data_IF_334326189638
#
_entry.id   IF_334326189638
#
_cell.length_a   1.000
_cell.length_b   1.000
_cell.length_c   1.000
_cell.angle_alpha   90.00
_cell.angle_beta   90.00
_cell.angle_gamma   90.00
#
_symmetry.space_group_name_H-M   'P 1'
#
loop_
_entity.id
_entity.type
_entity.pdbx_description
1 polymer ?
#
# COMPACT_ATOMS: atom_id res chain seq x y z
N UNK A 1 -6.48 -0.71 -10.96
CA UNK A 1 -7.22 -1.70 -10.17
C UNK A 1 -6.41 -2.49 -8.99
N UNK A 2 -6.67 -2.07 -7.94
CA UNK A 2 -6.13 -2.57 -6.48
C UNK A 2 -6.29 -4.18 -6.54
N UNK A 3 -5.18 -5.05 -6.57
CA UNK A 3 -5.57 -6.27 -6.73
C UNK A 3 -5.15 -7.01 -5.00
N UNK A 4 -5.00 -8.66 -5.16
CA UNK A 4 -4.97 -9.00 -3.73
C UNK A 4 -4.00 -8.53 -3.08
N UNK A 5 -4.37 -8.30 -1.44
CA UNK A 5 -3.36 -7.93 -0.46
C UNK A 5 -2.80 -8.90 0.46
N UNK A 6 -2.10 -8.77 0.95
CA UNK A 6 -0.85 -9.76 2.18
C UNK A 6 -0.26 -9.05 3.23
N UNK A 7 -0.83 -8.90 4.41
CA UNK A 7 -0.09 -8.83 5.34
C UNK A 7 1.40 -9.59 5.84
N UNK A 8 2.57 -9.66 6.14
CA UNK A 8 3.61 -10.66 6.44
C UNK A 8 3.57 -9.71 7.77
N UNK A 9 3.50 -10.45 9.33
CA UNK A 9 3.83 -9.68 10.38
C UNK A 9 5.28 -9.24 10.66
N UNK A 10 6.11 -10.20 10.07
CA UNK A 10 7.24 -10.28 10.73
C UNK A 10 7.65 -10.96 11.73
N UNK A 11 8.89 -10.75 12.47
CA UNK A 11 9.51 -11.56 13.77
C UNK A 11 8.45 -10.62 14.85
N UNK A 12 7.46 -11.53 15.64
CA UNK A 12 6.61 -10.98 16.15
C UNK A 12 6.34 -9.60 15.90
N UNK A 13 5.51 -9.56 14.96
CA UNK A 13 5.16 -8.22 14.32
C UNK A 13 5.69 -6.98 14.42
N UNK A 14 7.26 -7.12 14.53
CA UNK A 14 7.75 -5.83 14.57
C UNK A 14 8.22 -5.41 13.25
N UNK A 15 8.21 -6.21 12.87
CA UNK A 15 8.52 -5.78 10.66
C UNK A 15 7.40 -6.45 9.61
N UNK A 16 6.10 -5.66 10.23
CA UNK A 16 5.09 -6.11 9.11
C UNK A 16 5.72 -5.69 7.97
N UNK A 17 5.09 -6.38 6.49
CA UNK A 17 5.57 -5.57 5.27
C UNK A 17 3.65 -6.36 4.33
N UNK A 18 3.17 -4.91 4.36
CA UNK A 18 1.99 -4.82 3.17
C UNK A 18 2.30 -5.34 2.04
N UNK A 19 1.84 -6.29 1.26
CA UNK A 19 2.26 -6.66 -0.26
C UNK A 19 0.94 -6.08 -1.23
N UNK A 20 0.55 -4.82 -1.80
CA UNK A 20 -0.12 -4.70 -2.46
C UNK A 20 0.00 -5.37 -4.14
N UNK A 21 -0.35 -6.05 -4.77
CA UNK A 21 -0.53 -6.09 -6.40
C UNK A 21 -1.99 -5.37 -6.90
N UNK A 22 -1.27 -4.75 -7.97
CA UNK A 22 -2.15 -3.78 -8.58
C UNK A 22 -1.62 -3.80 -10.32
N UNK A 23 -2.89 -2.79 -10.63
CA UNK A 23 -2.62 -2.31 -11.79
C UNK A 23 -2.71 -0.89 -12.36
N UNK A 24 -1.80 -0.23 -13.18
CA UNK A 24 -1.69 0.86 -13.85
C UNK A 24 -2.61 1.08 -14.81
N UNK A 25 -3.87 2.21 -14.67
CA UNK A 25 -4.28 2.06 -16.01
C UNK A 25 -3.62 2.55 -17.33
N UNK A 26 -4.29 1.92 -18.15
CA UNK A 26 -4.41 1.34 -19.72
C UNK A 26 -4.15 3.13 -20.76
N UNK A 27 -3.08 3.09 -21.54
CA UNK A 27 -2.71 3.99 -22.29
C UNK A 27 -1.95 5.24 -21.86
N UNK A 28 -1.56 4.85 -20.27
CA UNK A 28 0.08 5.37 -19.98
C UNK A 28 1.22 4.67 -19.09
N UNK A 29 2.40 4.86 -18.89
CA UNK A 29 3.31 4.10 -18.57
C UNK A 29 3.60 4.41 -17.11
N UNK A 30 3.60 3.67 -16.15
CA UNK A 30 4.00 3.64 -14.72
C UNK A 30 5.53 4.22 -14.65
N UNK A 31 5.30 5.39 -13.44
CA UNK A 31 6.41 6.28 -13.57
C UNK A 31 6.44 6.84 -12.08
N UNK A 32 6.73 6.63 -11.05
CA UNK A 32 6.74 7.04 -9.73
C UNK A 32 8.49 7.64 -9.74
N UNK A 33 7.76 9.11 -8.87
CA UNK A 33 6.53 9.29 -7.86
C UNK A 33 5.82 10.24 -8.98
N UNK A 34 6.46 10.62 -10.33
CA UNK A 34 5.72 10.84 -11.53
C UNK A 34 4.33 11.10 -11.80
N UNK A 35 3.77 10.18 -11.50
CA UNK A 35 2.32 9.61 -11.74
C UNK A 35 1.69 8.50 -11.16
N UNK A 36 2.12 8.48 -9.79
CA UNK A 36 1.81 7.14 -8.78
C UNK A 36 1.54 8.50 -7.37
N UNK A 37 1.14 8.22 -6.44
CA UNK A 37 1.24 9.06 -5.02
C UNK A 37 0.48 7.47 -4.21
N UNK A 38 1.24 7.43 -3.37
CA UNK A 38 0.96 6.27 -2.22
C UNK A 38 0.78 7.13 -0.77
N UNK A 39 -0.62 6.41 -0.31
CA UNK A 39 -0.76 6.72 1.06
C UNK A 39 -0.36 5.75 1.76
N UNK A 40 -0.75 6.10 3.26
CA UNK A 40 -1.05 5.12 4.59
C UNK A 40 -2.01 6.14 5.19
N UNK A 41 -2.50 5.04 6.35
CA UNK A 41 -3.26 5.90 7.06
C UNK A 41 -3.20 4.79 8.77
N UNK A 42 -3.44 5.14 9.72
CA UNK A 42 -3.25 4.19 10.95
C UNK A 42 -4.99 4.28 11.24
N UNK A 43 -4.92 2.96 11.56
CA UNK A 43 -6.61 2.51 11.94
C UNK A 43 -7.37 2.66 10.54
N UNK A 44 -6.84 3.19 9.44
CA UNK A 44 -7.27 2.78 8.01
C UNK A 44 -8.46 3.89 7.40
N UNK A 45 -8.30 5.32 8.46
CA UNK A 45 -8.96 6.45 8.02
C UNK A 45 -8.99 7.27 7.43
N UNK A 46 -9.37 7.48 6.29
CA UNK A 46 -9.21 8.87 5.17
C UNK A 46 -8.41 9.66 5.31
N UNK A 47 -9.27 10.89 6.49
CA UNK A 47 -8.86 11.65 6.97
C UNK A 47 -7.06 11.28 7.45
N UNK A 48 -6.98 10.69 7.71
CA UNK A 48 -5.27 10.63 8.48
C UNK A 48 -3.81 9.70 7.26
N UNK A 49 -4.35 10.41 6.02
CA UNK A 49 -3.58 10.16 5.29
C UNK A 49 -2.44 10.86 5.42
N UNK A 50 -0.95 9.94 5.14
CA UNK A 50 -0.23 10.66 4.83
C UNK A 50 0.59 10.22 3.57
N UNK A 51 0.96 10.85 3.34
CA UNK A 51 1.96 10.47 1.97
C UNK A 51 3.29 9.82 2.33
N UNK A 52 3.46 8.66 1.22
CA UNK A 52 4.73 8.11 1.46
C UNK A 52 5.27 8.21 0.16
N UNK A 53 6.85 8.35 -0.16
CA UNK A 53 7.83 8.10 -1.05
C UNK A 53 8.11 6.95 -1.18
N UNK A 54 8.76 6.51 -2.45
CA UNK A 54 9.61 5.41 -2.65
C UNK A 54 10.99 5.63 -2.02
N UNK A 55 10.85 4.26 -1.84
CA UNK A 55 12.69 4.38 -0.91
C UNK A 55 12.54 3.20 -0.23
N UNK A 56 13.14 3.26 1.28
CA UNK A 56 13.57 2.20 2.05
C UNK A 56 12.29 1.85 2.99
N UNK A 57 11.30 2.13 2.49
CA UNK A 57 9.91 1.43 3.38
C UNK A 57 8.85 1.38 2.58
N UNK A 58 9.26 1.63 0.99
CA UNK A 58 8.19 1.88 -0.17
C UNK A 58 8.43 1.14 -1.11
N UNK A 59 7.91 -0.08 -1.53
CA UNK A 59 9.12 -0.43 -3.06
C UNK A 59 7.85 -1.40 -4.02
N UNK A 60 7.97 -0.59 -5.20
CA UNK A 60 7.24 -1.01 -6.05
C UNK A 60 7.99 -2.03 -6.90
N UNK A 61 7.42 -2.93 -7.51
CA UNK A 61 8.09 -3.68 -8.57
C UNK A 61 7.58 -4.73 -9.72
N UNK A 62 7.89 -4.52 -10.57
CA UNK A 62 7.04 -5.13 -11.99
C UNK A 62 7.37 -4.43 -13.09
N UNK A 63 6.50 -4.04 -14.07
CA UNK A 63 5.59 -5.30 -14.47
C UNK A 63 5.68 -6.62 -14.59
N UNK A 64 4.74 -7.73 -13.76
CA UNK A 64 5.03 -9.05 -14.48
C UNK A 64 3.57 -9.04 -14.86
N UNK A 65 2.97 -9.02 -16.93
CA UNK A 65 2.01 -9.34 -16.91
C UNK A 65 1.29 -8.17 -17.22
N UNK A 66 1.71 -7.17 -16.57
CA UNK A 66 1.02 -5.94 -16.54
C UNK A 66 0.31 -5.77 -14.91
N UNK A 67 1.10 -6.47 -13.97
CA UNK A 67 0.54 -6.24 -12.56
C UNK A 67 2.16 -5.46 -12.09
N UNK A 68 1.55 -4.63 -11.17
CA UNK A 68 2.80 -3.96 -10.06
C UNK A 68 2.68 -4.80 -8.94
N UNK A 69 3.51 -4.72 -8.20
CA UNK A 69 3.78 -5.32 -6.71
C UNK A 69 4.37 -4.21 -5.71
N UNK A 70 3.46 -3.33 -4.64
CA UNK A 70 3.85 -2.79 -3.81
C UNK A 70 4.25 -3.69 -2.95
N UNK A 71 5.12 -2.94 -1.98
CA UNK A 71 5.32 -3.50 -0.60
C UNK A 71 5.58 -2.10 0.42
N UNK A 72 4.71 -2.08 0.98
CA UNK A 72 4.52 -1.08 2.84
C UNK A 72 5.25 -1.97 4.02
N UNK A 73 6.74 -1.20 4.10
CA UNK A 73 7.36 -2.14 4.92
C UNK A 73 7.13 -0.86 6.62
N UNK A 74 7.32 -2.00 7.42
CA UNK A 74 7.34 -1.58 9.04
C UNK A 74 7.92 -0.06 9.38
N UNK A 75 8.42 0.32 8.87
CA UNK A 75 9.07 2.25 8.99
C UNK A 75 7.70 3.00 8.77
N UNK A 76 6.83 2.71 7.73
CA UNK A 76 5.93 3.23 7.37
C UNK A 76 4.88 2.57 8.05
N UNK A 77 4.48 1.82 8.49
CA UNK A 77 3.70 1.05 9.29
C UNK A 77 3.27 1.36 10.83
N UNK A 78 3.54 2.25 11.42
CA UNK A 78 3.77 2.57 12.71
C UNK A 78 2.32 2.32 13.56
N UNK A 79 2.45 1.53 14.17
CA UNK A 79 0.86 1.58 14.95
C UNK A 79 0.07 -0.25 14.62
N UNK A 80 0.81 -0.73 14.06
CA UNK A 80 0.21 -2.05 12.94
C UNK A 80 -0.15 -3.13 14.00
N UNK A 81 1.21 -3.32 14.80
CA UNK A 81 1.09 -4.44 16.16
C UNK A 81 0.22 -3.75 16.94
N UNK A 82 -1.09 -4.71 17.22
CA UNK A 82 -2.29 -4.77 17.78
C UNK A 82 -3.40 -3.66 16.87
N UNK A 83 -3.32 -3.46 15.97
CA UNK A 83 -3.70 -2.49 15.44
C UNK A 83 -4.12 -2.74 14.23
N UNK A 84 -4.84 -1.57 13.17
CA UNK A 84 -5.58 -1.98 11.64
C UNK A 84 -4.72 -0.17 11.01
N UNK A 85 -4.17 -0.88 9.65
CA UNK A 85 -3.44 0.38 8.88
C UNK A 85 -4.33 -0.08 7.33
N UNK A 86 -4.63 1.17 6.70
CA UNK A 86 -4.96 1.50 5.77
C UNK A 86 -3.66 1.92 4.86
N UNK A 87 -3.84 0.77 3.57
CA UNK A 87 -2.75 1.70 2.46
C UNK A 87 -3.34 1.93 1.66
N UNK A 88 -3.03 2.75 0.70
CA UNK A 88 -4.24 3.65 -0.51
C UNK A 88 -3.05 3.98 -1.89
N UNK A 89 -3.29 3.85 -2.86
CA UNK A 89 -2.67 3.99 -4.12
C UNK A 89 -3.80 4.81 -5.08
N UNK A 90 -2.87 6.02 -5.68
CA UNK A 90 -3.77 7.23 -6.58
C UNK A 90 -3.13 7.32 -7.92
N UNK A 91 -3.34 7.05 -8.86
CA UNK A 91 -2.54 7.34 -9.98
C UNK A 91 -3.11 8.50 -10.72
N UNK A 92 -1.90 9.17 -11.42
CA UNK A 92 -2.49 10.47 -12.13
C UNK A 92 -1.80 10.33 -13.21
N UNK A 93 -2.41 11.06 -14.15
CA UNK A 93 -1.79 10.92 -15.55
C UNK A 93 -1.14 12.01 -16.16
N UNK A 94 -0.36 12.61 -17.01
CA UNK A 94 -0.21 14.08 -17.67
C UNK A 94 -0.74 14.84 -17.88
N UNK A 95 -2.27 14.92 -18.02
CA UNK A 95 -3.41 15.79 -17.89
C UNK A 95 -3.42 16.46 -16.45
N UNK A 96 -3.10 15.62 -15.53
CA UNK A 96 -3.57 16.32 -14.06
C UNK A 96 -4.97 15.39 -13.70
N UNK A 97 -5.49 14.60 -14.50
CA UNK A 97 -6.37 13.77 -13.74
C UNK A 97 -5.72 12.52 -13.01
N UNK A 98 -6.84 12.81 -12.09
CA UNK A 98 -6.54 11.37 -10.81
C UNK A 98 -7.79 10.80 -10.37
N UNK A 99 -6.86 9.28 -10.11
CA UNK A 99 -7.89 8.49 -10.10
C UNK A 99 -8.56 8.45 -8.57
N UNK A 100 -9.72 7.62 -8.85
CA UNK A 100 -10.36 7.46 -7.33
C UNK A 100 -9.19 6.63 -6.20
N UNK A 101 -8.80 6.81 -5.04
CA UNK A 101 -7.90 6.20 -4.24
C UNK A 101 -8.40 4.58 -4.21
N UNK A 102 -7.61 3.82 -4.41
CA UNK A 102 -7.49 2.15 -4.59
C UNK A 102 -7.06 1.73 -3.08
N UNK A 103 -8.08 1.15 -2.25
CA UNK A 103 -7.51 0.94 -0.80
C UNK A 103 -7.55 -0.48 -0.85
N UNK A 104 -6.60 -0.78 0.69
CA UNK A 104 -6.54 -1.77 1.16
C UNK A 104 -6.94 -1.57 2.66
N UNK A 105 -7.00 -2.32 3.44
CA UNK A 105 -7.20 -2.47 4.81
C UNK A 105 -6.28 -3.72 5.76
N UNK A 106 -5.01 -3.39 6.30
CA UNK A 106 -4.15 -4.58 6.80
C UNK A 106 -4.38 -4.37 8.30
N UNK A 107 -4.68 -5.53 8.97
CA UNK A 107 -5.01 -5.69 10.72
C UNK A 107 -4.04 -6.64 10.92
N UNK A 108 -3.56 -6.41 12.28
CA UNK A 108 -2.74 -7.97 13.02
C UNK A 108 -3.25 -7.95 14.69
N UNK A 109 -3.14 -8.76 15.34
CA UNK A 109 -3.07 -8.65 16.94
C UNK A 109 -1.32 -8.76 17.16
N UNK A 110 -1.73 -8.83 18.85
CA UNK A 110 -0.40 -8.29 19.28
C UNK A 110 0.70 -9.96 18.58
N UNK A 111 1.76 -9.12 19.13
CA UNK A 111 3.24 -9.82 18.43
C UNK A 111 2.79 -10.70 16.68
N UNK A 112 1.84 -9.94 16.01
CA UNK A 112 1.60 -9.92 15.02
C UNK A 112 0.82 -11.33 14.41
N UNK A 113 -0.06 -12.03 15.61
CA UNK A 113 -1.44 -12.72 15.51
C UNK A 113 -2.58 -12.25 14.61
N UNK A 114 -2.95 -13.71 13.35
CA UNK A 114 -3.70 -13.42 13.02
C UNK A 114 -3.61 -11.95 12.03
N UNK A 115 -2.66 -12.12 10.92
CA UNK A 115 -2.67 -11.38 10.09
C UNK A 115 -3.90 -11.18 9.19
N UNK A 116 -4.18 -10.44 8.17
CA UNK A 116 -5.56 -9.96 7.82
C UNK A 116 -5.11 -8.87 6.48
N UNK A 117 -5.10 -9.20 5.09
CA UNK A 117 -5.38 -7.75 4.66
C UNK A 117 -6.19 -7.88 3.24
N UNK A 118 -7.69 -7.04 3.39
CA UNK A 118 -8.29 -7.44 2.60
C UNK A 118 -8.64 -5.96 1.85
N UNK A 119 -9.08 -5.89 0.38
CA UNK A 119 -8.96 -4.99 -0.90
C UNK A 119 -10.09 -4.75 -0.44
N UNK A 120 -10.25 -2.84 -0.34
CA UNK A 120 -11.84 -2.27 -0.51
C UNK A 120 -12.10 -1.65 -2.22
#
# INVERSE_FOLDING_TARGET
MIGPCTLSPGVAGTSPVITVNWRFPAGTAYAAPANVNYYVANGGLLPNLTGVVLGTNLSTTGPVGGVYTTQFKSGVLGGLLGGSYGVYLQTKDGSGWVSSLATANASMGLAGANPACTVQ
#
